data_IF_135596923981
#
_entry.id   IF_135596923981
#
_cell.length_a   1.000
_cell.length_b   1.000
_cell.length_c   1.000
_cell.angle_alpha   90.00
_cell.angle_beta   90.00
_cell.angle_gamma   90.00
#
_symmetry.space_group_name_H-M   'P 1'
#
loop_
_entity.id
_entity.type
_entity.pdbx_description
1 polymer ?
#
# COMPACT_ATOMS: atom_id res chain seq x y z
N UNK A 1 16.38 22.06 -1.49
CA UNK A 1 15.89 21.00 -1.33
C UNK A 1 14.00 21.30 -1.27
N UNK A 2 14.04 20.87 -2.77
CA UNK A 2 12.49 21.15 -2.87
C UNK A 2 11.72 19.42 -2.36
N UNK A 3 11.02 19.71 -1.03
CA UNK A 3 10.35 18.96 -0.78
C UNK A 3 9.09 18.41 -1.69
N UNK A 4 9.69 17.49 -2.32
CA UNK A 4 8.71 16.36 -3.04
C UNK A 4 7.50 15.90 -1.99
N UNK A 5 6.06 16.25 -2.36
CA UNK A 5 5.03 16.77 -1.48
C UNK A 5 5.15 14.37 -1.27
N UNK A 6 5.23 14.17 0.13
CA UNK A 6 5.97 12.64 0.11
C UNK A 6 4.25 12.15 -0.62
N UNK A 7 4.84 11.36 -1.70
CA UNK A 7 3.91 10.76 -2.56
C UNK A 7 2.98 9.83 -2.19
N UNK A 8 3.80 9.03 -0.23
CA UNK A 8 2.49 8.19 -0.03
C UNK A 8 1.62 9.48 0.65
N UNK A 9 1.30 10.25 0.68
CA UNK A 9 0.53 11.31 1.43
C UNK A 9 -0.73 11.26 0.29
N UNK A 10 -0.53 11.33 -0.77
CA UNK A 10 -1.84 11.50 -2.64
C UNK A 10 -2.81 10.92 -1.90
N UNK A 11 -3.88 11.41 -1.70
CA UNK A 11 -5.02 10.55 -1.60
C UNK A 11 -5.03 8.88 -2.36
N UNK A 12 -5.22 9.26 -3.54
CA UNK A 12 -4.97 7.66 -4.35
C UNK A 12 -3.70 6.77 -4.20
N UNK A 13 -3.10 7.16 -3.60
CA UNK A 13 -1.68 6.10 -2.89
C UNK A 13 -2.16 6.02 -1.58
N UNK A 14 -2.82 6.78 -0.86
CA UNK A 14 -3.57 6.62 0.69
C UNK A 14 -4.63 5.20 0.20
N UNK A 15 -5.35 5.07 -0.69
CA UNK A 15 -6.82 4.61 -0.96
C UNK A 15 -6.38 3.07 -1.83
N UNK A 16 -4.95 4.04 -2.98
CA UNK A 16 -4.46 2.54 -2.68
C UNK A 16 -3.84 1.23 -1.95
N UNK A 17 -3.01 1.65 -1.44
CA UNK A 17 -2.71 1.12 0.33
C UNK A 17 -3.43 0.43 0.74
N UNK A 18 -4.41 0.74 1.32
CA UNK A 18 -5.41 0.35 1.74
C UNK A 18 -6.34 -0.65 1.18
N UNK A 19 -6.32 -0.47 -0.07
CA UNK A 19 -6.63 -1.87 -0.77
C UNK A 19 -5.52 -3.07 -1.30
N UNK A 20 -4.22 -2.38 -1.46
CA UNK A 20 -3.19 -3.35 -1.32
C UNK A 20 -3.00 -4.28 0.09
N UNK A 21 -3.37 -3.47 1.28
CA UNK A 21 -3.06 -4.32 2.74
C UNK A 21 -4.16 -5.12 2.73
N UNK A 22 -5.72 -4.63 2.50
CA UNK A 22 -6.64 -5.62 3.05
C UNK A 22 -7.11 -6.77 1.78
N UNK A 23 -6.15 -6.54 0.82
CA UNK A 23 -6.06 -7.60 -0.60
C UNK A 23 -5.51 -8.37 0.10
N UNK A 24 -4.26 -7.99 0.44
CA UNK A 24 -3.14 -9.05 0.79
C UNK A 24 -3.73 -10.22 1.93
N UNK A 25 -4.47 -9.34 3.51
CA UNK A 25 -4.77 -10.19 4.49
C UNK A 25 -5.87 -11.05 4.14
N UNK A 26 -6.68 -10.84 3.00
CA UNK A 26 -7.81 -11.91 2.02
C UNK A 26 -7.14 -12.82 1.43
N UNK A 27 -6.12 -12.79 0.88
CA UNK A 27 -5.20 -14.02 -0.07
C UNK A 27 -4.78 -14.66 0.72
N UNK A 28 -3.65 -14.06 1.78
CA UNK A 28 -2.62 -14.50 2.52
C UNK A 28 -3.16 -15.03 3.90
N UNK A 29 -4.34 -14.48 4.45
CA UNK A 29 -5.05 -14.73 6.09
C UNK A 29 -4.02 -14.19 6.97
N UNK A 30 -3.49 -13.38 6.49
CA UNK A 30 -2.45 -12.01 7.52
C UNK A 30 -2.22 -11.39 7.16
N UNK A 31 -2.07 -10.57 8.18
CA UNK A 31 -1.32 -8.82 7.66
C UNK A 31 0.18 -8.76 7.38
N UNK A 32 0.24 -8.21 6.15
CA UNK A 32 1.38 -8.10 5.52
C UNK A 32 2.74 -7.16 6.28
N UNK A 33 1.82 -6.59 7.36
CA UNK A 33 2.36 -5.61 8.43
C UNK A 33 1.22 -4.99 9.45
N UNK A 34 1.76 -4.67 10.38
CA UNK A 34 1.16 -4.19 11.82
C UNK A 34 0.08 -2.92 11.15
N UNK A 35 -1.19 -3.08 10.87
CA UNK A 35 -2.04 -2.03 10.72
C UNK A 35 -2.11 -1.55 12.46
N UNK A 36 -1.87 -0.09 12.02
CA UNK A 36 -2.34 0.81 13.52
C UNK A 36 -2.39 2.38 12.65
N UNK A 37 -3.21 3.02 13.52
CA UNK A 37 -3.45 4.50 12.80
C UNK A 37 -4.48 4.69 12.00
N UNK A 38 -4.48 5.84 11.17
CA UNK A 38 -5.29 6.54 10.40
C UNK A 38 -4.63 6.04 8.92
N UNK A 39 -5.35 5.61 7.61
CA UNK A 39 -5.03 5.62 6.38
C UNK A 39 -4.06 6.16 6.09
N UNK A 40 -3.30 6.73 6.26
CA UNK A 40 -2.22 8.05 5.79
C UNK A 40 -1.12 7.80 6.41
N UNK A 41 -1.81 7.11 7.90
CA UNK A 41 -0.13 6.52 8.88
C UNK A 41 0.13 5.49 8.52
N UNK A 42 -0.89 4.54 7.92
CA UNK A 42 -0.45 2.64 7.14
C UNK A 42 0.17 3.18 5.79
N UNK A 43 -0.10 4.30 4.99
CA UNK A 43 -0.20 4.16 3.75
C UNK A 43 1.71 5.06 3.69
N UNK A 44 1.96 5.53 4.66
CA UNK A 44 3.45 6.25 4.97
C UNK A 44 4.01 5.09 5.85
N UNK A 45 3.42 4.43 6.57
CA UNK A 45 4.40 3.11 7.03
C UNK A 45 4.37 2.12 6.24
N UNK A 46 3.70 1.41 5.44
CA UNK A 46 4.08 1.10 4.14
C UNK A 46 5.32 1.68 3.05
N UNK A 47 5.20 2.70 3.04
CA UNK A 47 6.29 3.39 1.95
C UNK A 47 7.37 3.53 2.76
N UNK A 48 7.70 3.50 3.83
CA UNK A 48 8.63 3.10 4.87
C UNK A 48 9.26 2.18 4.97
N UNK A 49 8.44 0.86 4.65
CA UNK A 49 9.13 -0.09 5.23
C UNK A 49 10.18 -0.82 4.27
N UNK A 50 11.14 -1.58 5.08
CA UNK A 50 11.88 -2.29 4.65
C UNK A 50 11.87 -3.64 3.59
N UNK A 51 10.66 -3.07 2.79
CA UNK A 51 10.52 -4.67 1.83
C UNK A 51 9.64 -3.92 0.13
N UNK A 52 9.76 -4.36 -0.65
CA UNK A 52 9.38 -4.03 -1.48
C UNK A 52 7.94 -4.90 -1.92
N UNK A 53 7.01 -4.45 -2.06
CA UNK A 53 5.53 -4.82 -2.52
C UNK A 53 5.19 -4.94 -3.99
N UNK A 54 4.90 -5.51 -4.70
CA UNK A 54 4.28 -5.08 -6.20
C UNK A 54 3.36 -5.65 -6.11
N UNK A 55 2.24 -5.36 -6.65
CA UNK A 55 0.78 -5.73 -6.76
C UNK A 55 0.12 -5.74 -8.57
N UNK A 56 -0.22 -6.54 -8.59
CA UNK A 56 -1.08 -6.72 -9.68
C UNK A 56 -1.89 -5.50 -9.92
N UNK A 57 -2.34 -5.18 -11.30
CA UNK A 57 -3.17 -3.99 -12.08
C UNK A 57 -4.49 -4.78 -11.78
N UNK A 58 -5.34 -3.85 -12.05
CA UNK A 58 -6.72 -4.64 -12.18
C UNK A 58 -7.00 -5.74 -13.50
N UNK A 59 -6.18 -5.98 -14.07
CA UNK A 59 -6.48 -6.78 -14.71
C UNK A 59 -6.84 -8.41 -14.70
N UNK A 60 -7.27 -8.68 -16.20
CA UNK A 60 -8.02 -10.18 -15.54
C UNK A 60 -7.24 -11.29 -15.62
N UNK A 61 -5.99 -10.87 -16.48
CA UNK A 61 -4.62 -12.13 -16.70
C UNK A 61 -3.62 -10.60 -16.11
N UNK A 62 -2.61 -11.16 -15.08
CA UNK A 62 -2.14 -10.09 -14.39
C UNK A 62 -0.55 -10.79 -14.55
N UNK A 63 -0.18 -11.85 -15.73
CA UNK A 63 0.88 -12.74 -16.11
C UNK A 63 0.92 -12.27 -17.72
N UNK A 64 0.46 -11.94 -18.59
CA UNK A 64 0.19 -12.18 -20.25
C UNK A 64 0.92 -10.49 -20.34
#
# INVERSE_FOLDING_TARGET
MNGSSAVWSRPEVVEWSQWLLDSYRRCVGRDLMARAGEADEQARALFTAQIVVVSHGTQDDPIL
#
